data_IF_033460730646
#
_entry.id   IF_033460730646
#
_cell.length_a   1.000
_cell.length_b   1.000
_cell.length_c   1.000
_cell.angle_alpha   90.00
_cell.angle_beta   90.00
_cell.angle_gamma   90.00
#
_symmetry.space_group_name_H-M   'P 1'
#
loop_
_entity.id
_entity.type
_entity.pdbx_description
1 polymer ?
#
# COMPACT_ATOMS: atom_id res chain seq x y z
N UNK A 1 -5.14 -28.35 4.25
CA UNK A 1 -4.16 -26.93 4.21
C UNK A 1 -3.26 -26.95 4.25
N UNK A 2 -2.79 -25.82 2.70
CA UNK A 2 -1.62 -26.20 1.99
C UNK A 2 -0.80 -25.02 2.64
N UNK A 3 0.57 -25.37 2.74
CA UNK A 3 1.57 -24.23 3.82
C UNK A 3 1.82 -23.09 3.00
N UNK A 4 0.90 -22.64 1.76
CA UNK A 4 1.18 -21.68 1.53
C UNK A 4 0.24 -19.97 1.88
N UNK A 5 -0.80 -20.98 2.56
CA UNK A 5 -1.79 -20.10 3.18
C UNK A 5 -1.76 -19.25 4.69
N UNK A 6 -0.52 -19.53 5.58
CA UNK A 6 -0.23 -19.80 6.96
C UNK A 6 0.17 -18.07 6.86
N UNK A 7 0.70 -17.53 5.48
CA UNK A 7 1.41 -16.27 5.68
C UNK A 7 0.68 -15.29 5.25
N UNK A 8 -0.97 -15.76 4.91
CA UNK A 8 -2.11 -14.96 4.34
C UNK A 8 -2.57 -13.74 5.34
N UNK A 9 -2.64 -12.04 4.98
CA UNK A 9 -2.99 -11.44 5.83
C UNK A 9 -4.53 -11.10 6.14
N UNK A 10 -5.21 -11.16 7.29
CA UNK A 10 -6.21 -11.65 7.41
C UNK A 10 -7.34 -10.82 6.71
N UNK A 11 -6.47 -8.82 7.01
CA UNK A 11 -7.45 -8.24 6.69
C UNK A 11 -7.26 -8.07 5.03
N UNK A 12 -6.66 -9.03 4.22
CA UNK A 12 -6.89 -8.38 2.64
C UNK A 12 -6.15 -10.19 1.99
N UNK A 13 -7.58 -10.25 1.88
CA UNK A 13 -8.00 -11.99 2.11
C UNK A 13 -8.65 -11.87 0.54
N UNK A 14 -9.45 -11.07 0.32
CA UNK A 14 -10.66 -11.48 -0.31
C UNK A 14 -10.61 -12.25 -1.85
N UNK A 15 -11.98 -13.06 -1.99
CA UNK A 15 -11.69 -14.34 -2.75
C UNK A 15 -11.49 -13.52 -4.39
N UNK A 16 -12.06 -12.53 -4.63
CA UNK A 16 -12.45 -11.56 -5.74
C UNK A 16 -10.94 -10.81 -6.51
N UNK A 17 -9.62 -10.99 -5.33
CA UNK A 17 -9.05 -10.30 -5.35
C UNK A 17 -7.90 -10.86 -6.63
N UNK A 18 -6.99 -10.27 -7.92
CA UNK A 18 -6.48 -10.73 -9.05
C UNK A 18 -4.45 -10.94 -8.48
N UNK A 19 -4.61 -10.13 -7.54
CA UNK A 19 -2.99 -10.38 -7.86
C UNK A 19 -2.47 -10.31 -6.14
N UNK A 20 -1.37 -10.76 -5.95
CA UNK A 20 -1.09 -11.19 -4.21
C UNK A 20 0.20 -10.02 -4.49
N UNK A 21 0.38 -9.06 -3.30
CA UNK A 21 1.95 -9.01 -3.10
C UNK A 21 2.24 -9.42 -1.80
N UNK A 22 3.62 -9.84 -2.08
CA UNK A 22 4.46 -10.17 -0.49
C UNK A 22 5.33 -9.58 -0.38
N UNK A 23 5.24 -9.59 1.02
CA UNK A 23 6.31 -8.32 1.66
C UNK A 23 7.10 -8.81 2.11
N UNK A 24 8.62 -8.36 2.16
CA UNK A 24 9.99 -8.54 2.80
C UNK A 24 9.93 -9.51 3.88
N UNK A 25 8.99 -9.86 4.51
CA UNK A 25 9.23 -10.35 5.81
C UNK A 25 8.16 -12.00 5.46
N UNK A 26 7.90 -12.22 4.10
CA UNK A 26 6.94 -13.11 3.90
C UNK A 26 5.15 -13.24 3.95
N UNK A 27 4.75 -11.99 4.69
CA UNK A 27 3.40 -11.71 4.62
C UNK A 27 2.51 -11.28 3.14
N UNK A 28 1.79 -12.16 3.40
CA UNK A 28 0.83 -12.10 1.73
C UNK A 28 -0.53 -11.43 1.98
N UNK A 29 -0.64 -10.51 0.95
CA UNK A 29 -2.04 -9.62 0.51
C UNK A 29 -2.29 -9.96 -0.44
N UNK A 30 -3.53 -10.42 -0.24
CA UNK A 30 -4.46 -10.78 -1.82
C UNK A 30 -5.24 -9.52 -2.03
N UNK A 31 -5.09 -8.77 -3.47
CA UNK A 31 -5.67 -7.14 -3.35
C UNK A 31 -5.89 -7.32 -4.84
N UNK A 32 -6.36 -5.78 -5.42
CA UNK A 32 -7.06 -5.71 -6.70
C UNK A 32 -5.79 -4.56 -7.42
N UNK A 33 -5.99 -5.79 -8.61
CA UNK A 33 -4.52 -4.71 -9.09
C UNK A 33 -5.43 -3.25 -9.97
N UNK A 34 -6.77 -3.08 -9.70
CA UNK A 34 -7.35 -1.85 -10.36
C UNK A 34 -6.64 -0.60 -9.39
N UNK A 35 -6.96 -1.21 -7.49
CA UNK A 35 -6.75 -0.32 -7.14
C UNK A 35 -5.07 0.36 -6.64
N UNK A 36 -4.34 -0.90 -6.52
CA UNK A 36 -3.10 -0.51 -7.04
C UNK A 36 -2.64 0.73 -8.17
N UNK A 37 -3.15 -0.25 -9.55
CA UNK A 37 -2.90 0.78 -10.11
C UNK A 37 -3.38 2.49 -10.85
N UNK A 38 -4.46 2.82 -10.16
CA UNK A 38 -4.93 4.13 -9.58
C UNK A 38 -4.61 4.78 -8.52
N UNK A 39 -3.47 4.00 -8.29
CA UNK A 39 -2.97 4.78 -6.97
C UNK A 39 -1.94 4.84 -6.62
N UNK A 40 -1.05 4.82 -7.88
CA UNK A 40 0.39 4.45 -8.11
C UNK A 40 0.97 4.06 -9.16
N UNK A 41 1.53 5.21 -10.20
CA UNK A 41 1.99 4.91 -11.11
C UNK A 41 3.12 3.73 -10.85
N UNK A 42 3.90 3.84 -10.15
CA UNK A 42 4.84 2.39 -9.87
C UNK A 42 4.57 1.10 -9.75
N UNK A 43 3.26 1.01 -8.91
CA UNK A 43 2.67 -0.34 -8.63
C UNK A 43 1.81 -0.81 -10.57
N UNK A 44 1.58 0.30 -11.15
CA UNK A 44 1.13 0.27 -12.37
C UNK A 44 1.79 -0.32 -13.48
N UNK A 45 3.12 0.45 -13.56
CA UNK A 45 4.35 -0.35 -14.06
C UNK A 45 4.90 -1.97 -13.41
N UNK A 46 5.20 -1.84 -12.55
CA UNK A 46 5.22 -3.60 -11.51
C UNK A 46 4.60 -4.60 -12.18
N UNK A 47 2.74 -3.90 -12.48
CA UNK A 47 2.30 -4.99 -12.43
C UNK A 47 2.38 -5.73 -14.05
N UNK A 48 2.72 -3.95 -14.62
CA UNK A 48 2.56 -4.35 -15.97
C UNK A 48 3.32 -5.33 -17.13
N UNK A 49 4.32 -5.61 -15.97
CA UNK A 49 5.90 -6.72 -16.26
C UNK A 49 5.17 -7.77 -16.97
N UNK A 50 5.38 -8.32 -17.67
CA UNK A 50 5.33 -9.91 -18.28
C UNK A 50 5.51 -10.87 -17.32
N UNK A 51 5.70 -11.24 -16.66
CA UNK A 51 6.35 -12.52 -15.88
C UNK A 51 6.03 -13.84 -16.38
N UNK A 52 7.34 -14.62 -16.65
CA UNK A 52 7.97 -15.27 -17.10
C UNK A 52 6.85 -16.45 -16.15
N UNK A 53 6.11 -17.36 -16.48
CA UNK A 53 5.57 -18.61 -15.17
C UNK A 53 6.80 -19.41 -14.72
N UNK A 54 6.86 -19.29 -13.79
CA UNK A 54 7.60 -20.29 -13.44
C UNK A 54 7.39 -21.61 -13.36
N UNK A 55 8.05 -22.83 -13.27
CA UNK A 55 7.02 -24.06 -13.81
C UNK A 55 6.26 -24.58 -11.78
N UNK A 56 6.77 -23.69 -10.80
CA UNK A 56 6.24 -23.37 -9.59
C UNK A 56 4.76 -22.37 -8.91
N UNK A 57 4.49 -21.79 -10.50
CA UNK A 57 3.80 -20.65 -10.10
C UNK A 57 2.32 -21.68 -10.30
N UNK A 58 1.69 -22.56 -9.46
CA UNK A 58 0.21 -22.24 -9.30
C UNK A 58 -1.08 -21.51 -8.78
N UNK A 59 -1.24 -20.75 -9.27
CA UNK A 59 -1.76 -19.48 -8.54
C UNK A 59 -1.04 -17.83 -8.69
N UNK A 60 -1.33 -17.21 -9.23
CA UNK A 60 -1.55 -16.08 -9.23
C UNK A 60 -0.22 -15.05 -9.29
N UNK A 61 0.40 -13.98 -9.93
CA UNK A 61 1.41 -13.21 -10.15
C UNK A 61 1.87 -12.71 -9.40
N UNK A 62 2.83 -12.89 -7.92
CA UNK A 62 3.26 -12.71 -6.54
C UNK A 62 4.09 -11.45 -7.09
N UNK A 63 3.73 -10.57 -6.57
CA UNK A 63 4.68 -8.79 -6.49
C UNK A 63 6.09 -9.41 -5.23
N UNK A 64 7.12 -9.16 -5.33
CA UNK A 64 8.08 -9.39 -4.28
C UNK A 64 7.92 -7.59 -3.87
N UNK A 65 7.33 -7.10 -2.86
CA UNK A 65 7.88 -6.27 -2.25
C UNK A 65 9.09 -6.12 -0.66
N UNK A 66 10.08 -4.86 -1.11
CA UNK A 66 11.08 -4.66 -0.12
C UNK A 66 10.76 -4.10 1.21
N UNK A 67 9.17 -4.22 1.47
CA UNK A 67 8.53 -3.51 2.73
C UNK A 67 8.30 -4.54 3.25
N UNK A 68 8.76 -4.14 4.92
CA UNK A 68 8.05 -5.17 5.78
C UNK A 68 6.30 -5.28 5.50
N UNK A 69 5.86 -6.53 6.07
CA UNK A 69 4.38 -6.50 6.40
C UNK A 69 3.66 -5.45 6.90
N UNK A 70 4.07 -4.53 8.03
CA UNK A 70 3.78 -3.40 8.84
C UNK A 70 3.71 -2.12 7.99
N UNK A 71 4.51 -1.70 6.95
CA UNK A 71 4.56 -0.38 6.14
C UNK A 71 3.68 -1.39 5.01
N UNK A 72 3.74 -2.62 4.36
CA UNK A 72 3.00 -2.94 3.37
C UNK A 72 1.43 -2.50 3.56
N UNK A 73 0.50 -2.87 4.71
CA UNK A 73 -0.56 -3.04 5.05
C UNK A 73 -0.91 -1.30 5.24
N UNK A 74 0.23 -0.60 5.99
CA UNK A 74 -0.07 1.05 6.04
C UNK A 74 -0.13 1.38 4.72
N UNK A 75 0.32 1.19 3.46
CA UNK A 75 0.35 1.50 2.60
C UNK A 75 -1.19 1.38 1.89
N UNK A 76 -1.36 -0.26 1.58
CA UNK A 76 -3.03 -0.37 1.27
C UNK A 76 -4.01 0.00 2.16
N UNK A 77 -4.01 0.28 3.36
CA UNK A 77 -4.93 1.09 4.51
C UNK A 77 -5.29 2.09 3.87
N UNK A 78 -4.27 3.26 3.12
CA UNK A 78 -3.83 3.83 2.85
C UNK A 78 -4.82 4.75 1.22
N UNK A 79 -4.88 3.36 0.59
CA UNK A 79 -5.23 3.47 -0.80
C UNK A 79 -6.45 2.72 -0.88
N UNK A 80 -7.40 1.48 -0.15
CA UNK A 80 -8.00 1.07 -0.59
C UNK A 80 -9.42 1.92 0.26
N UNK A 81 -10.00 1.26 -0.37
CA UNK A 81 -12.27 2.36 0.06
C UNK A 81 -12.45 1.83 1.56
N UNK A 82 -12.87 2.51 2.48
CA UNK A 82 -13.23 2.23 3.79
C UNK A 82 -12.21 1.59 4.29
N UNK A 83 -11.25 1.82 4.46
CA UNK A 83 -9.88 1.55 5.46
C UNK A 83 -9.74 2.44 6.18
N UNK A 84 -9.32 2.91 7.53
CA UNK A 84 -9.32 3.57 8.30
C UNK A 84 -7.11 3.82 8.00
N UNK A 85 -7.26 4.94 8.23
CA UNK A 85 -5.78 5.34 8.07
C UNK A 85 -4.94 4.94 9.10
N UNK A 86 -3.79 4.00 8.43
CA UNK A 86 -2.79 4.03 9.90
C UNK A 86 -2.28 5.25 10.83
N UNK A 87 -2.21 4.64 11.71
CA UNK A 87 -1.58 5.06 12.91
C UNK A 87 -0.13 5.77 12.54
N UNK A 88 -0.06 6.71 12.60
CA UNK A 88 1.19 7.63 12.80
C UNK A 88 2.37 7.80 13.49
N UNK A 89 2.34 6.95 14.30
CA UNK A 89 3.50 6.59 15.50
C UNK A 89 3.93 5.35 15.74
N UNK A 90 5.13 5.19 15.83
CA UNK A 90 6.13 5.63 16.36
C UNK A 90 6.69 6.67 15.23
N UNK A 91 7.60 7.54 15.58
CA UNK A 91 8.17 8.71 14.17
C UNK A 91 9.01 7.55 13.17
N UNK A 92 9.46 6.58 13.68
CA UNK A 92 10.64 5.54 13.47
C UNK A 92 9.67 5.15 12.08
N UNK A 93 8.00 4.47 12.31
CA UNK A 93 7.86 3.93 11.55
C UNK A 93 6.93 4.84 10.71
N UNK A 94 6.98 6.75 10.81
CA UNK A 94 6.63 7.27 9.92
C UNK A 94 7.39 7.61 8.85
N UNK A 95 8.91 7.73 9.39
CA UNK A 95 9.74 7.59 8.34
C UNK A 95 9.84 6.94 7.30
N UNK A 96 9.63 5.35 7.77
CA UNK A 96 9.85 4.06 6.63
C UNK A 96 8.47 3.87 5.98
N UNK A 97 7.16 4.21 6.32
CA UNK A 97 5.77 5.01 5.88
C UNK A 97 6.44 6.12 4.62
N UNK A 98 7.04 7.25 5.19
CA UNK A 98 7.17 8.13 4.26
C UNK A 98 8.04 7.75 3.21
N UNK A 99 9.29 6.91 3.33
CA UNK A 99 10.01 6.42 2.37
C UNK A 99 9.47 5.20 0.89
N UNK A 100 8.89 4.05 1.86
CA UNK A 100 7.85 4.09 0.74
C UNK A 100 6.85 4.26 0.03
N UNK A 101 6.19 5.56 0.85
CA UNK A 101 5.26 6.21 -0.03
C UNK A 101 5.55 7.07 -1.25
N UNK A 102 6.81 7.46 -0.89
CA UNK A 102 7.80 8.15 -2.00
C UNK A 102 7.95 7.62 -2.98
N UNK A 103 8.88 6.16 -2.79
CA UNK A 103 8.76 4.57 -3.54
C UNK A 103 7.70 4.36 -4.37
N UNK A 104 6.49 4.65 -3.84
CA UNK A 104 5.80 4.01 -4.82
C UNK A 104 4.81 4.82 -5.44
N UNK A 105 5.24 6.37 -5.04
CA UNK A 105 4.78 7.33 -5.15
C UNK A 105 2.90 7.65 -5.04
N UNK A 106 2.64 7.37 -3.96
CA UNK A 106 1.35 7.52 -3.13
C UNK A 106 1.39 8.25 -2.53
N UNK A 107 0.37 9.00 -2.79
CA UNK A 107 0.22 10.45 -2.80
C UNK A 107 -0.21 11.01 -1.64
N UNK A 108 -1.42 9.81 -0.93
CA UNK A 108 -2.22 10.28 -0.07
C UNK A 108 -1.36 10.20 1.50
N UNK A 109 -0.38 9.30 1.18
CA UNK A 109 0.39 9.03 2.45
C UNK A 109 1.51 10.40 2.89
N UNK A 110 1.65 10.83 1.76
CA UNK A 110 2.79 11.91 1.80
C UNK A 110 1.76 13.23 2.12
N UNK A 111 1.03 13.47 1.72
CA UNK A 111 0.05 14.56 2.05
C UNK A 111 -0.01 14.12 3.32
N UNK A 112 -0.55 13.71 4.10
CA UNK A 112 -1.16 13.00 5.63
C UNK A 112 0.30 13.58 6.37
N UNK A 113 1.15 13.01 6.06
CA UNK A 113 2.50 13.24 6.50
C UNK A 113 3.09 14.53 6.74
N UNK A 114 3.27 15.38 5.52
CA UNK A 114 3.25 16.98 5.48
C UNK A 114 2.04 17.55 6.35
N UNK A 115 0.81 17.03 6.62
CA UNK A 115 -0.15 17.58 7.31
C UNK A 115 0.47 17.38 8.95
N UNK A 116 0.75 16.48 9.17
CA UNK A 116 1.46 16.96 10.68
C UNK A 116 2.15 17.55 10.97
N UNK A 117 2.96 18.12 10.08
CA UNK A 117 3.98 19.10 10.09
C UNK A 117 3.48 20.88 9.73
N UNK A 118 2.39 20.78 9.55
CA UNK A 118 1.14 21.73 8.85
C UNK A 118 0.68 21.97 10.64
N UNK A 119 0.99 23.54 11.16
CA UNK A 119 0.74 23.82 12.15
C UNK A 119 -1.15 24.37 12.01
N UNK A 120 -1.53 23.65 12.95
CA UNK A 120 -2.77 23.72 13.00
C UNK A 120 -4.17 24.93 12.86
N UNK A 121 -3.07 26.44 12.66
CA UNK A 121 -3.77 27.33 12.57
C UNK A 121 -3.57 28.06 11.01
N UNK A 122 -2.71 27.71 10.15
CA UNK A 122 -2.44 28.61 9.10
C UNK A 122 -3.32 28.31 7.69
N UNK A 123 -4.63 28.13 8.23
CA UNK A 123 -5.75 28.63 6.80
C UNK A 123 -5.69 29.88 6.42
N UNK A 124 -5.52 30.48 5.56
CA UNK A 124 -5.79 32.09 5.11
C UNK A 124 -7.35 32.20 4.47
N UNK A 125 -8.15 32.84 5.68
CA UNK A 125 -9.10 33.22 5.74
C UNK A 125 -9.36 33.15 4.38
N UNK A 126 -10.07 31.90 3.60
CA UNK A 126 -10.77 32.21 2.21
C UNK A 126 -12.42 32.56 1.87
N UNK A 127 -12.31 33.84 1.93
CA UNK A 127 -13.27 34.90 2.14
C UNK A 127 -13.84 35.03 0.45
N UNK A 128 -14.75 33.92 0.32
CA UNK A 128 -15.48 34.11 -0.88
C UNK A 128 -16.30 35.62 -0.92
N UNK A 129 -15.76 36.21 -1.88
CA UNK A 129 -16.78 37.42 -2.23
C UNK A 129 -17.76 37.50 -2.60
N UNK A 130 -18.78 38.44 -2.31
CA UNK A 130 -20.19 38.06 -2.69
C UNK A 130 -20.58 38.22 -3.78
#
# INVERSE_FOLDING_TARGET
MSDWELDLHHSYCDSDADITLESSDGVRFRVHSLILRLSSEVFAGMIAIPRVPSHESTKGDIVHLTEKSDITLALLDSIYPRRSPPQLEPFSFVLRLATAADKYDIFDVTSRIRGLFVPRGSLPNLSWGK
#
